data_IF_758975071408
#
_entry.id   IF_758975071408
#
_cell.length_a   1.000
_cell.length_b   1.000
_cell.length_c   1.000
_cell.angle_alpha   90.00
_cell.angle_beta   90.00
_cell.angle_gamma   90.00
#
_symmetry.space_group_name_H-M   'P 1'
#
loop_
_entity.id
_entity.type
_entity.pdbx_description
1 polymer ?
#
# COMPACT_ATOMS: atom_id res chain seq x y z
N UNK A 1 1.11 4.15 14.02
CA UNK A 1 -0.08 4.84 14.77
C UNK A 1 -1.10 5.31 14.24
N UNK A 2 -2.39 4.86 14.29
CA UNK A 2 -3.53 5.32 13.88
C UNK A 2 -3.65 6.66 13.63
N UNK A 3 -3.12 7.60 14.32
CA UNK A 3 -3.63 8.77 13.89
C UNK A 3 -2.81 9.60 12.92
N UNK A 4 -1.88 8.49 12.50
CA UNK A 4 -0.68 9.10 11.50
C UNK A 4 -1.27 8.68 10.48
N UNK A 5 -2.53 8.06 9.30
CA UNK A 5 -2.59 7.66 8.67
C UNK A 5 -2.89 7.96 7.56
N UNK A 6 -2.74 8.19 6.64
CA UNK A 6 -2.54 9.07 5.38
C UNK A 6 -3.62 7.59 4.15
N UNK A 7 -4.59 7.85 4.15
CA UNK A 7 -5.33 6.86 2.85
C UNK A 7 -6.19 7.39 2.52
N UNK A 8 -5.87 7.43 0.92
CA UNK A 8 -7.46 7.45 -0.20
C UNK A 8 -8.05 6.74 -0.78
N UNK A 9 -9.18 6.47 -0.97
CA UNK A 9 -9.77 5.80 -2.03
C UNK A 9 -10.10 6.08 -3.13
N UNK A 10 -9.43 5.60 -4.18
CA UNK A 10 -10.44 6.03 -5.32
C UNK A 10 -11.29 5.40 -5.85
N UNK A 11 -12.23 5.69 -6.44
CA UNK A 11 -13.30 4.54 -7.17
C UNK A 11 -12.93 4.99 -8.72
N UNK A 12 -12.62 4.25 -9.54
CA UNK A 12 -12.83 4.71 -10.99
C UNK A 12 -13.84 3.77 -11.81
N UNK A 13 -14.54 4.74 -12.46
CA UNK A 13 -15.53 3.33 -13.37
C UNK A 13 -15.23 2.91 -14.47
N UNK A 14 -15.47 1.59 -14.86
CA UNK A 14 -14.80 0.82 -15.55
C UNK A 14 -14.38 0.84 -16.56
N UNK A 15 -15.09 2.22 -17.12
CA UNK A 15 -14.43 2.36 -18.87
C UNK A 15 -13.04 2.75 -18.82
N UNK A 16 -12.46 3.64 -17.19
CA UNK A 16 -11.38 3.95 -16.29
C UNK A 16 -10.40 3.46 -16.20
N UNK A 17 -10.23 1.91 -16.26
CA UNK A 17 -9.92 0.57 -15.42
C UNK A 17 -9.87 -0.02 -15.77
N UNK A 18 -8.50 -0.32 -16.63
CA UNK A 18 -7.97 -1.46 -17.53
C UNK A 18 -7.99 -2.62 -16.31
N UNK A 19 -8.92 -3.59 -16.61
CA UNK A 19 -8.37 -5.03 -16.25
C UNK A 19 -8.28 -6.40 -17.03
N UNK A 20 -7.66 -7.08 -16.51
CA UNK A 20 -7.35 -8.22 -17.32
C UNK A 20 -8.61 -9.08 -17.81
N UNK A 21 -9.24 -9.73 -19.11
CA UNK A 21 -10.10 -10.21 -19.55
C UNK A 21 -10.32 -11.85 -18.13
N UNK A 22 -9.16 -11.64 -18.08
CA UNK A 22 -9.59 -13.42 -17.29
C UNK A 22 -10.18 -13.29 -15.56
N UNK A 23 -10.10 -11.98 -15.17
CA UNK A 23 -10.99 -11.62 -13.84
C UNK A 23 -12.14 -11.63 -14.05
N UNK A 24 -13.07 -12.24 -13.38
CA UNK A 24 -14.59 -13.05 -12.94
C UNK A 24 -15.47 -11.79 -12.57
N UNK A 25 -14.79 -11.25 -11.79
CA UNK A 25 -15.65 -9.89 -10.99
C UNK A 25 -14.84 -8.66 -11.52
N UNK A 26 -14.93 -7.75 -12.47
CA UNK A 26 -13.70 -6.66 -12.88
C UNK A 26 -14.22 -5.47 -11.88
N UNK A 27 -15.39 -5.42 -11.77
CA UNK A 27 -16.53 -4.12 -10.88
C UNK A 27 -15.71 -4.43 -9.45
N UNK A 28 -15.20 -5.56 -9.11
CA UNK A 28 -14.39 -5.47 -7.83
C UNK A 28 -12.61 -5.50 -7.31
N UNK A 29 -12.32 -5.00 -8.60
CA UNK A 29 -10.54 -5.49 -9.35
C UNK A 29 -10.22 -4.08 -8.58
N UNK A 30 -8.69 -4.37 -7.42
CA UNK A 30 -8.14 -3.46 -6.33
C UNK A 30 -6.79 -3.25 -6.59
N UNK A 31 -6.34 -1.99 -6.88
CA UNK A 31 -5.32 -1.70 -6.89
C UNK A 31 -4.56 -0.94 -5.36
N UNK A 32 -3.80 -1.12 -4.91
CA UNK A 32 -3.29 -0.81 -3.71
C UNK A 32 -1.68 -0.38 -3.57
N UNK A 33 -1.66 1.19 -3.66
CA UNK A 33 -0.16 1.17 -3.93
C UNK A 33 -0.13 1.89 -2.21
N UNK A 34 1.01 2.09 -2.25
CA UNK A 34 2.01 1.76 -0.75
C UNK A 34 2.91 2.95 -1.01
N UNK A 35 3.45 3.77 -0.43
CA UNK A 35 4.68 4.96 -0.57
C UNK A 35 5.11 4.16 1.00
N UNK A 36 6.37 3.84 0.54
CA UNK A 36 6.84 3.77 2.38
C UNK A 36 8.50 3.86 2.67
N UNK A 37 9.46 3.59 3.34
CA UNK A 37 10.17 3.96 3.85
C UNK A 37 10.68 2.95 3.40
N UNK A 38 12.43 3.15 3.04
CA UNK A 38 12.99 1.88 2.41
C UNK A 38 13.26 1.14 3.89
N UNK A 39 13.77 -0.46 4.01
CA UNK A 39 14.52 -0.81 5.21
C UNK A 39 13.48 -2.23 5.49
N UNK A 40 12.32 -2.80 4.58
CA UNK A 40 11.78 -3.55 5.27
C UNK A 40 12.40 -4.90 4.50
N UNK A 41 12.51 -6.04 5.22
CA UNK A 41 12.76 -7.28 4.52
C UNK A 41 11.42 -7.62 3.27
N UNK A 42 12.22 -8.40 2.63
CA UNK A 42 10.91 -9.75 1.85
C UNK A 42 10.17 -9.96 2.78
N UNK A 43 10.78 -10.82 3.65
CA UNK A 43 9.92 -11.70 4.45
C UNK A 43 8.56 -10.63 5.42
N UNK A 44 8.92 -9.47 5.31
CA UNK A 44 8.05 -8.30 5.99
C UNK A 44 6.82 -7.56 5.00
N UNK A 45 7.45 -7.50 3.83
CA UNK A 45 6.38 -7.37 2.68
C UNK A 45 5.51 -8.60 2.19
N UNK A 46 6.09 -9.37 2.51
CA UNK A 46 5.59 -11.01 1.81
C UNK A 46 4.20 -11.06 3.19
N UNK A 47 4.46 -10.75 4.54
CA UNK A 47 3.20 -10.97 5.77
C UNK A 47 2.49 -9.83 5.09
N UNK A 48 2.86 -8.56 4.94
CA UNK A 48 2.13 -6.86 5.03
C UNK A 48 1.08 -8.08 3.43
N UNK A 49 1.47 -8.71 2.43
CA UNK A 49 0.77 -8.38 1.35
C UNK A 49 -0.49 -9.86 1.52
N UNK A 50 0.10 -10.96 2.31
CA UNK A 50 -0.82 -11.79 2.92
C UNK A 50 -1.84 -11.27 3.96
N UNK A 51 -1.68 -10.43 4.79
CA UNK A 51 -2.71 -10.07 5.91
C UNK A 51 -3.88 -8.95 4.78
N UNK A 52 -2.91 -7.97 4.10
CA UNK A 52 -3.87 -7.54 3.21
C UNK A 52 -5.04 -7.83 2.52
N UNK A 53 -4.30 -9.26 1.80
CA UNK A 53 -5.39 -9.94 0.86
C UNK A 53 -6.53 -10.76 1.71
N UNK A 54 -5.85 -11.44 2.87
CA UNK A 54 -6.67 -11.71 3.92
C UNK A 54 -7.93 -11.13 3.72
N UNK A 55 -7.63 -9.59 4.91
CA UNK A 55 -8.74 -8.89 4.99
C UNK A 55 -9.72 -8.42 4.17
N UNK A 56 -8.85 -8.04 2.93
CA UNK A 56 -9.87 -7.93 1.68
C UNK A 56 -10.86 -9.18 1.41
N UNK A 57 -10.31 -10.18 1.53
CA UNK A 57 -11.11 -11.35 0.82
C UNK A 57 -12.57 -11.47 1.91
N UNK A 58 -12.23 -11.08 2.80
CA UNK A 58 -13.28 -11.42 4.27
C UNK A 58 -14.28 -10.39 4.07
N UNK A 59 -14.01 -9.57 2.69
CA UNK A 59 -15.17 -8.28 2.59
C UNK A 59 -15.63 -8.27 1.45
N UNK A 60 -15.39 -9.57 0.73
CA UNK A 60 -15.72 -10.75 -1.08
C UNK A 60 -15.27 -9.66 -1.48
N UNK A 61 -13.96 -9.81 -1.56
CA UNK A 61 -13.06 -9.52 -2.80
C UNK A 61 -12.09 -10.92 -3.40
N UNK A 62 -12.25 -10.98 -4.23
CA UNK A 62 -11.61 -11.92 -4.25
C UNK A 62 -9.76 -12.10 -4.60
N UNK A 63 -9.25 -13.10 -4.68
CA UNK A 63 -7.77 -12.79 -4.09
C UNK A 63 -6.90 -12.57 -5.64
N UNK A 64 -7.66 -13.19 -6.49
CA UNK A 64 -6.76 -12.83 -7.76
C UNK A 64 -7.38 -11.72 -8.29
N UNK A 65 -8.37 -10.46 -7.56
CA UNK A 65 -8.37 -9.33 -7.98
C UNK A 65 -7.88 -8.13 -7.18
N UNK A 66 -6.56 -8.57 -6.37
CA UNK A 66 -6.02 -7.73 -5.43
C UNK A 66 -4.40 -7.46 -6.43
N UNK A 67 -3.87 -6.48 -6.59
CA UNK A 67 -2.83 -5.93 -7.28
C UNK A 67 -2.22 -5.08 -6.05
N UNK A 68 -0.90 -5.35 -5.08
CA UNK A 68 -0.68 -4.43 -4.01
C UNK A 68 0.89 -4.10 -4.56
N UNK A 69 1.29 -2.69 -4.77
CA UNK A 69 2.13 -1.94 -5.31
C UNK A 69 3.16 -1.25 -3.47
N UNK A 70 4.13 -1.91 -2.92
CA UNK A 70 4.69 -0.35 -2.44
C UNK A 70 6.19 -0.25 -3.12
N UNK A 71 6.22 1.17 -3.15
CA UNK A 71 7.18 1.94 -3.51
C UNK A 71 8.17 2.30 -2.45
N UNK A 72 9.53 1.78 -2.54
CA UNK A 72 10.46 2.37 -1.36
C UNK A 72 11.12 3.12 -1.76
N UNK A 73 11.09 4.32 -0.53
CA UNK A 73 11.87 5.28 -0.67
C UNK A 73 13.06 5.37 0.52
N UNK A 74 13.79 6.33 0.18
CA UNK A 74 14.57 6.64 1.35
C UNK A 74 14.33 7.79 2.31
N UNK A 75 14.30 7.68 3.27
CA UNK A 75 13.78 8.69 4.44
C UNK A 75 14.45 10.11 4.16
N UNK A 76 15.92 10.09 3.81
CA UNK A 76 15.68 11.92 3.13
C UNK A 76 15.00 12.63 1.91
N UNK A 77 14.54 11.68 0.80
CA UNK A 77 13.62 11.79 0.19
C UNK A 77 12.12 12.02 0.49
N UNK A 78 11.58 12.19 1.83
CA UNK A 78 10.79 12.68 2.34
C UNK A 78 10.65 14.05 3.09
N UNK A 79 9.63 14.79 2.58
CA UNK A 79 9.57 16.39 3.56
C UNK A 79 8.57 15.90 4.83
N UNK A 80 8.72 15.81 5.77
CA UNK A 80 7.94 15.64 6.84
C UNK A 80 7.65 16.91 7.76
N UNK A 81 6.65 16.38 8.88
CA UNK A 81 6.62 17.94 9.88
C UNK A 81 7.37 19.53 9.19
N UNK A 82 6.90 19.80 8.27
CA UNK A 82 7.05 21.50 8.10
C UNK A 82 8.00 21.54 7.05
N UNK A 83 8.34 20.28 6.29
CA UNK A 83 8.97 20.42 5.32
C UNK A 83 10.46 20.15 6.20
N UNK A 84 10.93 19.20 7.08
CA UNK A 84 11.97 18.58 7.54
C UNK A 84 12.50 17.30 6.32
N UNK A 85 13.43 16.88 6.12
CA UNK A 85 14.26 15.33 5.40
C UNK A 85 13.81 14.74 6.79
N UNK A 86 12.97 13.75 6.46
CA UNK A 86 12.67 12.16 7.22
C UNK A 86 14.09 11.55 7.60
N UNK A 87 14.84 11.98 7.18
CA UNK A 87 16.15 11.21 7.31
C UNK A 87 17.01 12.04 8.70
N UNK A 88 16.39 13.51 8.93
CA UNK A 88 16.94 14.37 10.34
C UNK A 88 15.76 14.34 11.34
N UNK A 89 14.57 13.16 10.73
CA UNK A 89 13.60 13.81 12.48
C UNK A 89 13.50 12.51 12.91
N UNK A 90 13.51 12.15 14.45
CA UNK A 90 12.86 10.86 14.60
C UNK A 90 11.61 10.81 14.31
N UNK A 91 11.23 9.46 13.88
CA UNK A 91 10.06 8.86 13.27
C UNK A 91 8.93 8.07 14.20
N UNK A 92 10.09 7.70 15.58
CA UNK A 92 9.21 6.73 16.66
C UNK A 92 9.22 5.27 16.48
N UNK A 93 9.70 4.83 15.33
CA UNK A 93 9.35 3.61 14.70
C UNK A 93 10.64 3.02 14.22
N UNK A 94 10.80 2.20 14.08
CA UNK A 94 11.63 1.10 13.06
C UNK A 94 11.23 0.65 11.58
N UNK A 95 11.65 1.48 10.41
CA UNK A 95 12.11 0.59 9.18
C UNK A 95 12.60 -0.72 9.11
N UNK A 96 13.92 -0.80 9.43
CA UNK A 96 14.26 -1.89 8.68
C UNK A 96 14.00 -3.55 9.67
N UNK A 97 13.02 -4.28 9.10
CA UNK A 97 12.61 -5.61 10.16
C UNK A 97 12.54 -6.35 9.32
#
# INVERSE_FOLDING_TARGET
PTEDRTIRLLVHPPYRFAVSPSKSKPELYTLISVDAFSGRSIDAKRKLFSEMVKNLSELGIPKDHILIVVRDSQKESWGVQGGQSGYDVDLGFKVEV
#
